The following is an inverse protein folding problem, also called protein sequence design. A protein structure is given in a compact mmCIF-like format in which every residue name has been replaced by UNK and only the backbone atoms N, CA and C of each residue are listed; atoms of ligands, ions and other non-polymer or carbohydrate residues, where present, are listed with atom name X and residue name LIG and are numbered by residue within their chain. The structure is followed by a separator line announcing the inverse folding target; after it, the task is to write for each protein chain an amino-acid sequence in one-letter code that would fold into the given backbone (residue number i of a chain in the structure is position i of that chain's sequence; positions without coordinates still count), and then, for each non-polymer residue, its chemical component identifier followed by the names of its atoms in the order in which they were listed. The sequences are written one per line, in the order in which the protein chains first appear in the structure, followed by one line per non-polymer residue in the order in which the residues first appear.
data_IF_468327119996
#
_entry.id   IF_468327119996
#
_cell.length_a   1.000
_cell.length_b   1.000
_cell.length_c   1.000
_cell.angle_alpha   90.00
_cell.angle_beta   90.00
_cell.angle_gamma   90.00
#
_symmetry.space_group_name_H-M   'P 1'
#
loop_
_entity.id
_entity.type
_entity.pdbx_description
1 polymer ?
#
# COMPACT_ATOMS: atom_id res chain seq x y z
N UNK A 1 12.32 14.98 21.87
CA UNK A 1 12.85 16.46 21.13
C UNK A 1 11.73 17.67 21.35
N UNK A 2 10.41 17.73 21.33
CA UNK A 2 9.94 18.58 21.97
C UNK A 2 9.69 19.09 23.23
N UNK A 3 9.55 18.20 24.40
CA UNK A 3 10.12 18.33 25.53
C UNK A 3 11.27 19.12 25.35
N UNK A 4 12.03 18.78 25.23
CA UNK A 4 13.04 19.76 25.40
C UNK A 4 13.21 21.57 24.87
N UNK A 5 12.38 21.02 23.72
CA UNK A 5 12.30 22.53 23.36
C UNK A 5 11.52 23.61 23.82
N UNK A 6 10.39 22.85 23.85
CA UNK A 6 9.06 24.06 24.48
C UNK A 6 8.36 23.90 25.61
N UNK A 7 9.16 22.76 26.72
CA UNK A 7 8.85 21.79 27.85
C UNK A 7 7.68 21.91 27.92
N UNK A 8 6.91 22.62 29.07
CA UNK A 8 5.76 22.25 29.73
C UNK A 8 4.42 22.76 28.66
N UNK A 9 4.47 23.98 28.06
CA UNK A 9 3.73 24.19 27.07
C UNK A 9 3.56 22.93 26.08
N UNK A 10 4.09 21.87 25.57
CA UNK A 10 4.26 21.13 25.05
C UNK A 10 3.63 20.06 25.50
N UNK A 11 4.39 19.81 26.75
CA UNK A 11 3.60 18.72 27.47
C UNK A 11 2.04 18.60 28.01
N UNK A 12 1.86 20.05 28.30
CA UNK A 12 0.13 19.93 28.86
C UNK A 12 -0.33 19.75 27.10
N UNK A 13 0.08 20.09 26.54
CA UNK A 13 -1.16 19.60 24.63
C UNK A 13 -0.53 18.80 23.62
N UNK A 14 0.40 17.44 24.14
CA UNK A 14 0.78 16.72 23.68
C UNK A 14 -0.08 15.92 22.93
N UNK A 15 -1.18 15.97 23.79
CA UNK A 15 -2.59 14.99 23.00
C UNK A 15 -2.66 15.31 21.49
N UNK A 16 -2.50 16.82 21.18
CA UNK A 16 -3.11 17.46 19.94
C UNK A 16 -1.77 16.81 18.86
N UNK A 17 -0.87 16.49 19.38
CA UNK A 17 0.15 15.95 18.33
C UNK A 17 -0.06 14.13 18.46
N UNK A 18 -0.45 13.33 19.35
CA UNK A 18 -0.39 12.35 19.37
C UNK A 18 -1.64 11.65 18.52
N UNK A 19 -2.65 12.64 18.64
CA UNK A 19 -3.96 12.26 17.99
C UNK A 19 -3.60 12.13 16.79
N UNK A 20 -2.83 13.42 16.32
CA UNK A 20 -2.18 13.68 14.70
C UNK A 20 -1.40 12.39 14.16
N UNK A 21 -0.37 11.74 14.76
CA UNK A 21 -0.05 10.58 15.02
C UNK A 21 -1.15 9.40 14.62
N UNK A 22 -1.99 9.01 15.25
CA UNK A 22 -2.75 8.14 15.65
C UNK A 22 -3.67 8.22 14.55
N UNK A 23 -4.22 9.07 13.98
CA UNK A 23 -5.02 9.49 12.41
C UNK A 23 -4.14 8.93 11.72
N UNK A 24 -2.82 9.57 10.96
CA UNK A 24 -1.88 8.90 10.62
C UNK A 24 -1.29 7.70 10.53
N UNK A 25 -1.16 7.27 11.37
CA UNK A 25 -1.32 5.58 11.55
C UNK A 25 -1.88 4.88 10.67
N UNK A 26 -3.67 5.44 11.26
CA UNK A 26 -4.89 4.94 10.92
C UNK A 26 -4.98 4.85 9.49
N UNK A 27 -4.65 5.98 8.76
CA UNK A 27 -4.65 5.91 7.19
C UNK A 27 -3.73 5.18 6.52
N UNK A 28 -2.39 5.20 7.00
CA UNK A 28 -1.54 4.12 6.63
C UNK A 28 -1.54 3.16 6.67
N UNK A 29 -2.79 2.39 7.61
CA UNK A 29 -3.09 0.81 7.44
C UNK A 29 -4.15 0.58 7.14
N UNK A 30 -5.10 1.40 6.38
CA UNK A 30 -6.07 1.31 5.19
C UNK A 30 -7.46 1.77 5.53
N UNK A 31 -7.54 2.87 7.34
CA UNK A 31 -8.47 3.47 7.54
C UNK A 31 -8.61 4.48 6.65
N UNK A 32 -10.54 4.56 6.28
CA UNK A 32 -11.06 5.46 5.69
C UNK A 32 -11.28 6.84 6.05
N UNK A 33 -9.85 7.89 6.46
CA UNK A 33 -9.71 9.06 6.74
C UNK A 33 -8.96 10.13 5.78
N UNK A 34 -9.67 10.89 5.56
CA UNK A 34 -9.63 12.21 4.78
C UNK A 34 -8.17 12.90 5.11
N UNK A 35 -7.08 13.09 4.92
CA UNK A 35 -5.78 13.06 5.11
C UNK A 35 -5.67 14.46 5.29
N UNK A 36 -6.16 15.51 4.75
CA UNK A 36 -6.47 16.87 4.00
C UNK A 36 -7.20 17.46 4.90
N UNK A 37 -8.53 16.49 5.41
CA UNK A 37 -9.51 17.04 6.33
C UNK A 37 -8.73 16.69 7.54
N UNK A 38 -8.02 15.60 8.16
CA UNK A 38 -7.20 15.60 9.34
C UNK A 38 -5.78 16.64 9.99
N UNK A 39 -5.32 16.81 8.23
CA UNK A 39 -4.47 18.26 8.87
C UNK A 39 -4.93 19.58 9.03
N UNK A 40 -5.82 19.93 8.42
CA UNK A 40 -6.90 21.15 8.63
C UNK A 40 -7.06 20.74 10.09
N UNK A 41 -7.69 19.99 10.48
CA UNK A 41 -8.02 19.48 11.81
C UNK A 41 -6.77 19.92 13.05
N UNK A 42 -5.97 19.45 12.71
CA UNK A 42 -5.04 19.66 13.56
C UNK A 42 -4.11 20.92 13.54
N UNK A 43 -4.00 22.05 12.41
CA UNK A 43 -3.62 23.12 12.31
C UNK A 43 -4.83 23.86 13.22
N UNK A 44 -6.18 23.89 13.15
CA UNK A 44 -6.72 24.58 13.32
C UNK A 44 -6.88 24.31 15.18
N UNK A 45 -6.81 23.31 15.81
CA UNK A 45 -6.66 22.93 16.81
C UNK A 45 -5.51 23.56 17.53
N UNK A 46 -4.62 23.49 17.06
CA UNK A 46 -3.02 24.00 17.73
C UNK A 46 -3.13 25.36 17.49
N UNK A 47 -3.85 25.93 16.33
CA UNK A 47 -4.00 27.63 16.44
C UNK A 47 -5.02 28.05 17.81
N UNK A 48 -6.03 27.62 18.20
CA UNK A 48 -6.74 27.37 19.02
C UNK A 48 -6.13 27.86 20.38
N UNK A 49 -5.19 26.26 20.24
CA UNK A 49 -4.26 26.13 21.53
C UNK A 49 -3.38 27.02 22.20
N UNK A 50 -2.66 27.53 21.12
CA UNK A 50 -1.82 28.11 21.16
C UNK A 50 -2.17 29.69 21.32
N UNK A 51 -3.00 30.20 20.62
CA UNK A 51 -3.53 31.32 20.09
C UNK A 51 -4.20 31.58 22.13
N UNK A 52 -4.61 30.85 23.03
CA UNK A 52 -5.25 30.60 24.36
C UNK A 52 -3.90 30.66 25.34
N UNK A 53 -2.85 29.81 25.01
CA UNK A 53 -1.70 30.21 26.30
C UNK A 53 -0.91 31.47 25.85
N UNK A 54 -0.75 31.90 24.17
CA UNK A 54 0.03 33.20 24.46
C UNK A 54 -1.02 34.35 25.06
N UNK A 55 -1.88 34.38 25.29
CA UNK A 55 -3.09 35.44 25.47
C UNK A 55 -3.65 35.23 26.81
N UNK A 56 -2.87 34.19 28.01
CA UNK A 56 -3.66 34.01 28.81
C UNK A 56 -4.52 34.80 30.03
N UNK A 57 -3.77 36.20 29.67
CA UNK A 57 -4.48 37.46 30.31
C UNK A 57 -6.20 37.47 29.85
N UNK A 58 -6.41 37.29 29.04
CA UNK A 58 -7.98 37.28 28.25
C UNK A 58 -8.26 36.12 28.37
N UNK A 59 -9.66 36.32 28.53
CA UNK A 59 -11.19 35.32 28.75
C UNK A 59 -11.39 35.46 27.09
N UNK A 60 -10.51 34.21 26.25
CA UNK A 60 -10.86 34.51 24.90
C UNK A 60 -12.60 33.61 24.76
N UNK A 61 -13.15 33.93 24.18
CA UNK A 61 -14.67 33.51 23.84
C UNK A 61 -14.54 32.39 22.70
N UNK A 62 -15.40 31.29 22.85
CA UNK A 62 -15.43 30.58 21.75
C UNK A 62 -15.89 31.37 20.05
N UNK A 63 -16.60 32.39 20.10
CA UNK A 63 -16.97 33.19 18.93
C UNK A 63 -15.38 34.11 19.04
N UNK A 64 -15.34 34.44 19.25
CA UNK A 64 -13.71 34.94 19.26
C UNK A 64 -12.37 34.09 18.29
N UNK A 65 -12.40 32.87 18.80
CA UNK A 65 -11.56 32.17 18.18
C UNK A 65 -11.86 31.44 16.58
N UNK A 66 -13.64 31.36 16.82
CA UNK A 66 -14.21 31.10 15.23
C UNK A 66 -13.98 32.17 14.41
N UNK A 67 -13.89 33.57 14.87
CA UNK A 67 -13.75 35.10 14.41
C UNK A 67 -11.88 34.58 13.62
N UNK A 68 -10.94 34.34 14.86
CA UNK A 68 -9.52 33.54 14.36
C UNK A 68 -9.48 32.83 13.20
N UNK A 69 -10.77 31.76 13.15
CA UNK A 69 -10.09 31.10 12.10
C UNK A 69 -10.75 31.61 10.72
N UNK A 70 -11.26 32.46 10.52
CA UNK A 70 -11.47 33.65 9.45
C UNK A 70 -10.42 33.98 8.64
N UNK A 71 -9.93 34.04 9.69
CA UNK A 71 -8.59 35.09 9.38
C UNK A 71 -6.94 34.80 9.24
N UNK A 72 -7.10 33.44 9.22
CA UNK A 72 -6.20 32.10 9.52
C UNK A 72 -5.57 32.10 8.19
N UNK A 73 -6.09 32.39 6.97
CA UNK A 73 -5.63 32.52 5.46
C UNK A 73 -4.76 33.15 5.22
N UNK A 74 -5.41 34.89 5.92
CA UNK A 74 -4.36 35.60 5.66
C UNK A 74 -3.65 35.97 6.30
N UNK A 75 -3.59 35.61 7.60
CA UNK A 75 -2.30 35.94 8.64
C UNK A 75 -1.81 35.11 8.93
N UNK A 76 -1.35 33.82 8.19
CA UNK A 76 -0.98 32.77 8.31
C UNK A 76 0.32 32.67 9.49
N UNK A 77 -0.51 32.19 10.49
CA UNK A 77 0.06 32.16 12.13
C UNK A 77 1.69 31.42 12.23
N UNK A 78 1.08 30.27 11.41
CA UNK A 78 2.50 29.23 10.97
C UNK A 78 3.15 29.49 9.61
N UNK A 79 2.86 30.24 8.99
CA UNK A 79 3.66 30.82 7.73
C UNK A 79 3.46 29.86 6.61
N UNK A 80 4.34 28.97 6.24
CA UNK A 80 4.29 28.00 4.79
C UNK A 80 4.24 26.89 5.64
N UNK A 81 4.77 26.82 7.14
CA UNK A 81 4.49 25.00 7.87
C UNK A 81 3.21 24.25 7.29
N UNK A 82 1.69 24.85 7.54
CA UNK A 82 0.68 24.03 7.34
C UNK A 82 0.75 23.37 5.94
N UNK A 83 0.51 24.40 5.15
CA UNK A 83 0.71 24.38 3.61
C UNK A 83 2.10 23.32 2.64
N UNK A 84 3.00 23.43 3.28
CA UNK A 84 3.98 22.72 2.98
C UNK A 84 4.18 21.17 3.97
N UNK A 85 3.94 21.15 5.12
CA UNK A 85 3.38 19.87 5.75
C UNK A 85 2.46 19.33 5.05
N UNK A 86 1.12 19.69 4.58
CA UNK A 86 0.40 19.01 4.30
C UNK A 86 0.45 18.52 2.42
N UNK A 87 1.19 19.32 1.94
CA UNK A 87 1.71 18.93 0.35
C UNK A 87 2.98 17.57 0.70
N UNK A 88 3.42 17.97 1.79
CA UNK A 88 4.79 16.52 1.45
C UNK A 88 4.17 15.48 2.20
N UNK A 89 3.51 15.38 3.21
CA UNK A 89 2.14 14.67 4.01
C UNK A 89 1.69 13.38 3.32
N UNK A 90 0.66 14.27 2.15
CA UNK A 90 -0.11 13.88 1.85
C UNK A 90 0.20 12.79 0.23
N UNK A 91 1.50 13.43 -0.32
CA UNK A 91 2.34 12.78 -1.41
C UNK A 91 2.97 11.67 -0.60
N UNK A 92 3.53 12.17 0.54
CA UNK A 92 4.28 10.73 1.50
C UNK A 92 3.77 9.65 1.65
N UNK A 93 2.36 9.82 2.40
CA UNK A 93 1.54 8.24 2.76
C UNK A 93 0.31 7.94 1.34
N UNK A 94 0.28 9.11 0.90
CA UNK A 94 -0.28 7.92 -0.38
C UNK A 94 0.55 7.30 -1.14
N UNK A 95 1.35 7.79 -1.52
CA UNK A 95 3.11 6.67 -1.82
C UNK A 95 2.94 5.61 -1.09
N UNK A 96 3.45 5.76 0.12
CA UNK A 96 3.62 4.50 0.94
C UNK A 96 2.27 3.41 0.88
N UNK A 97 1.16 4.37 1.17
CA UNK A 97 -0.59 3.08 1.23
C UNK A 97 -0.12 2.50 -0.04
N UNK A 98 -0.26 3.26 -1.02
CA UNK A 98 -0.59 2.41 -2.66
C UNK A 98 0.55 1.43 -2.69
N UNK A 99 2.12 1.87 -2.48
CA UNK A 99 3.02 0.94 -1.99
C UNK A 99 2.39 -0.42 -1.42
N UNK A 100 2.29 0.06 -0.03
CA UNK A 100 2.28 -1.54 1.23
C UNK A 100 0.23 -2.25 0.05
N UNK A 101 -0.51 -1.13 0.14
CA UNK A 101 -1.51 -1.85 -0.68
C UNK A 101 -1.32 -3.10 -2.13
N UNK A 102 -0.46 -2.58 -3.02
CA UNK A 102 0.11 -2.70 -4.12
C UNK A 102 0.69 -3.97 -3.52
N UNK A 103 1.44 -4.32 -2.78
CA UNK A 103 2.37 -5.77 -2.54
C UNK A 103 1.45 -6.70 -2.03
N UNK A 104 0.35 -6.17 -0.84
CA UNK A 104 -0.82 -6.91 -0.58
C UNK A 104 -1.94 -7.89 -1.26
N UNK A 105 -2.14 -7.11 -2.30
CA UNK A 105 -2.71 -7.39 -4.01
C UNK A 105 -1.83 -8.18 -4.41
N UNK A 106 -0.56 -7.88 -4.30
CA UNK A 106 0.63 -8.76 -5.04
C UNK A 106 0.62 -10.19 -4.93
N UNK A 107 0.91 -9.90 -3.06
CA UNK A 107 0.98 -11.66 -2.59
C UNK A 107 -0.45 -12.18 -2.95
N UNK A 108 -1.72 -11.63 -2.84
CA UNK A 108 -3.02 -12.24 -2.99
C UNK A 108 -3.29 -12.81 -4.02
N UNK A 109 -2.58 -12.37 -5.41
CA UNK A 109 -2.59 -12.66 -6.41
C UNK A 109 -1.49 -13.76 -6.94
N UNK A 110 -0.44 -13.65 -6.00
CA UNK A 110 0.17 -14.04 -6.45
C UNK A 110 0.08 -16.21 -5.44
N UNK A 111 -0.90 -15.57 -4.40
CA UNK A 111 -1.17 -16.74 -3.77
C UNK A 111 -2.13 -17.20 -4.36
N UNK A 112 -2.90 -16.92 -5.09
CA UNK A 112 -4.40 -17.63 -6.01
C UNK A 112 -3.46 -18.21 -7.15
N UNK A 113 -2.70 -17.73 -7.82
CA UNK A 113 -2.35 -18.54 -9.29
C UNK A 113 -1.06 -19.35 -8.40
N UNK A 114 -0.46 -19.54 -7.61
CA UNK A 114 0.17 -20.33 -6.45
C UNK A 114 -0.81 -21.52 -5.98
N UNK A 115 -1.85 -21.36 -5.45
CA UNK A 115 -2.95 -22.22 -5.45
C UNK A 115 -3.42 -22.80 -6.29
N UNK A 116 -3.74 -22.74 -7.74
CA UNK A 116 -4.41 -23.17 -8.64
C UNK A 116 -2.71 -24.35 -9.27
N UNK A 117 -1.34 -23.62 -9.06
CA UNK A 117 -0.45 -23.99 -9.91
C UNK A 117 0.45 -25.28 -8.67
N UNK A 118 -0.10 -24.97 -7.32
CA UNK A 118 0.48 -25.68 -6.17
C UNK A 118 -0.38 -27.17 -6.15
N UNK A 119 -1.63 -27.19 -7.03
CA UNK A 119 -2.18 -28.29 -7.22
C UNK A 119 -1.01 -29.24 -7.93
N UNK A 120 -0.46 -28.71 -8.77
CA UNK A 120 0.90 -30.17 -9.65
C UNK A 120 1.89 -30.17 -8.54
N UNK A 121 1.78 -30.03 -7.38
CA UNK A 121 2.75 -30.66 -6.77
C UNK A 121 1.74 -32.09 -5.79
N UNK A 122 0.35 -32.16 -5.46
CA UNK A 122 -0.24 -33.55 -5.49
C UNK A 122 -1.04 -33.79 -7.06
N UNK A 123 0.36 -34.51 -7.78
CA UNK A 123 0.04 -35.44 -9.03
C UNK A 123 -1.42 -34.72 -9.40
N UNK A 124 -1.71 -34.47 -10.90
CA UNK A 124 -2.58 -34.34 -11.57
C UNK A 124 -4.20 -34.60 -11.41
N UNK A 125 -4.81 -34.04 -10.27
CA UNK A 125 -6.14 -33.80 -9.91
C UNK A 125 -5.97 -32.47 -9.33
N UNK A 126 -6.30 -31.28 -9.70
CA UNK A 126 -7.67 -31.05 -9.65
C UNK A 126 -8.32 -29.70 -10.76
N UNK A 127 -6.75 -28.83 -10.98
CA UNK A 127 -6.98 -28.15 -11.58
C UNK A 127 -6.73 -27.79 -13.56
N UNK A 128 -5.80 -29.08 -13.69
CA UNK A 128 -4.97 -28.64 -15.15
C UNK A 128 -5.88 -29.66 -16.29
N UNK A 129 -6.09 -28.98 -17.39
CA UNK A 129 -6.79 -29.68 -18.21
C UNK A 129 -6.52 -30.65 -18.54
N UNK A 130 -7.77 -31.72 -19.31
CA UNK A 130 -7.21 -33.50 -19.55
C UNK A 130 -6.47 -33.14 -20.68
N UNK A 131 -6.63 -32.06 -21.36
CA UNK A 131 -5.14 -32.19 -22.52
C UNK A 131 -3.68 -31.98 -22.19
N UNK A 132 -3.57 -31.02 -20.86
CA UNK A 132 -2.53 -30.96 -20.33
C UNK A 132 -1.72 -32.28 -20.06
N UNK A 133 -2.34 -32.58 -19.13
CA UNK A 133 -2.10 -33.98 -18.61
C UNK A 133 -2.19 -35.02 -19.75
N UNK A 134 -2.61 -35.60 -20.61
CA UNK A 134 -2.51 -36.06 -21.90
C UNK A 134 -0.53 -35.58 -22.23
N UNK A 135 -0.24 -33.99 -22.41
CA UNK A 135 0.66 -33.74 -22.85
C UNK A 135 1.92 -34.03 -22.36
N UNK A 136 2.02 -33.84 -20.92
CA UNK A 136 2.76 -34.02 -19.82
C UNK A 136 3.27 -35.72 -19.69
N UNK A 137 1.67 -36.38 -19.45
CA UNK A 137 2.24 -37.96 -19.66
C UNK A 137 3.16 -38.48 -20.75
N UNK A 138 2.80 -37.61 -22.50
CA UNK A 138 3.58 -38.20 -23.29
C UNK A 138 4.94 -37.36 -23.16
N UNK A 139 4.85 -36.40 -22.71
CA UNK A 139 6.14 -36.30 -22.29
C UNK A 139 7.21 -36.36 -21.54
N UNK A 140 6.85 -36.95 -20.46
CA UNK A 140 7.92 -37.47 -19.12
C UNK A 140 7.72 -39.53 -19.30
N UNK A 141 6.55 -39.93 -19.80
CA UNK A 141 6.22 -41.10 -19.66
C UNK A 141 6.69 -42.00 -20.21
N UNK A 142 6.11 -41.56 -22.07
CA UNK A 142 5.97 -42.43 -23.58
C UNK A 142 7.69 -42.70 -23.70
N UNK A 143 9.19 -42.21 -22.78
CA UNK A 143 10.17 -43.07 -23.41
C UNK A 143 10.08 -44.11 -22.90
N UNK A 144 9.65 -44.36 -21.38
CA UNK A 144 9.61 -45.69 -20.84
C UNK A 144 8.85 -46.83 -21.41
N UNK A 145 7.79 -46.52 -22.03
CA UNK A 145 6.62 -46.96 -22.69
C UNK A 145 7.59 -47.88 -24.16
N UNK A 146 8.20 -46.54 -24.51
CA UNK A 146 9.37 -47.16 -25.65
C UNK A 146 10.52 -47.81 -25.66
N UNK A 147 11.09 -48.21 -24.43
CA UNK A 147 12.10 -49.04 -23.96
C UNK A 147 13.28 -47.80 -24.39
N UNK A 148 12.71 -46.73 -24.38
CA UNK A 148 14.19 -45.98 -24.15
C UNK A 148 14.07 -44.53 -23.02
N UNK A 149 13.88 -45.50 -21.44
CA UNK A 149 14.26 -44.59 -20.30
C UNK A 149 15.60 -43.35 -20.22
N UNK A 150 16.45 -43.64 -20.70
CA UNK A 150 17.76 -42.89 -20.22
C UNK A 150 17.50 -41.20 -21.24
N UNK A 151 16.23 -41.50 -22.44
CA UNK A 151 16.23 -39.89 -23.30
C UNK A 151 15.57 -39.30 -22.30
N UNK A 152 16.15 -38.21 -22.74
CA UNK A 152 15.46 -36.44 -21.57
C UNK A 152 14.76 -36.08 -22.58
N UNK A 153 13.38 -35.35 -22.71
CA UNK A 153 12.78 -34.63 -23.22
C UNK A 153 13.62 -33.02 -23.99
N UNK A 154 13.52 -32.69 -24.86
CA UNK A 154 14.06 -31.82 -25.63
C UNK A 154 13.63 -30.19 -24.68
N UNK A 155 14.76 -29.97 -25.03
CA UNK A 155 14.16 -28.38 -24.08
C UNK A 155 13.15 -27.21 -24.67
N UNK A 156 12.76 -27.29 -26.38
CA UNK A 156 11.55 -26.80 -27.01
C UNK A 156 10.34 -27.80 -26.56
N UNK A 157 10.44 -28.62 -26.73
CA UNK A 157 9.12 -30.03 -26.57
C UNK A 157 8.72 -29.49 -25.04
N UNK A 158 9.63 -29.48 -24.18
CA UNK A 158 9.84 -29.20 -22.90
C UNK A 158 8.60 -27.66 -22.48
N UNK A 159 9.44 -26.78 -23.41
CA UNK A 159 8.41 -25.33 -23.07
C UNK A 159 7.27 -25.18 -23.73
N UNK A 160 7.61 -26.30 -24.85
CA UNK A 160 6.01 -25.96 -25.98
C UNK A 160 4.62 -26.81 -24.78
N UNK A 161 5.27 -27.95 -24.46
CA UNK A 161 3.90 -28.57 -23.06
C UNK A 161 3.89 -27.73 -22.10
N UNK A 162 4.40 -27.32 -21.15
CA UNK A 162 3.96 -26.22 -20.27
C UNK A 162 3.74 -25.06 -20.40
N UNK A 163 4.18 -24.82 -21.75
CA UNK A 163 3.28 -23.01 -22.18
C UNK A 163 1.97 -23.35 -22.28
N UNK A 164 1.76 -24.97 -22.98
CA UNK A 164 0.16 -24.92 -22.94
C UNK A 164 -0.68 -25.61 -21.81
N UNK A 165 -0.13 -26.03 -21.19
CA UNK A 165 -0.10 -26.66 -19.45
C UNK A 165 -0.82 -25.08 -18.65
N UNK A 166 0.43 -23.95 -18.71
CA UNK A 166 0.00 -22.78 -18.08
C UNK A 166 -0.52 -21.53 -18.87
N UNK A 167 -1.34 -22.24 -19.63
CA UNK A 167 -1.26 -20.70 -20.88
C UNK A 167 -2.75 -19.51 -20.17
N UNK A 168 -3.43 -19.81 -19.05
CA UNK A 168 -4.58 -19.27 -18.43
C UNK A 168 -3.74 -18.59 -17.10
N UNK A 169 -2.11 -19.21 -16.82
CA UNK A 169 -1.43 -18.37 -16.14
C UNK A 169 -0.91 -17.13 -16.91
N UNK A 170 -0.47 -17.76 -18.68
CA UNK A 170 0.43 -16.77 -19.08
C UNK A 170 0.03 -15.62 -19.40
N UNK A 171 -1.52 -15.79 -19.31
CA UNK A 171 -2.01 -14.67 -19.27
C UNK A 171 -2.28 -12.80 -18.25
N UNK A 172 -1.88 -13.41 -17.01
CA UNK A 172 -1.89 -12.52 -16.39
C UNK A 172 0.02 -11.74 -16.20
N UNK A 173 0.92 -12.64 -17.34
CA UNK A 173 2.67 -12.01 -17.53
C UNK A 173 2.20 -10.51 -17.70
N UNK A 174 1.45 -9.73 -19.22
CA UNK A 174 1.23 -8.55 -18.88
C UNK A 174 1.31 -7.81 -18.11
N UNK A 175 -0.21 -7.74 -17.36
CA UNK A 175 -0.51 -7.41 -16.66
C UNK A 175 0.29 -7.28 -15.06
N UNK A 176 1.11 -8.08 -15.12
CA UNK A 176 1.81 -8.30 -13.83
C UNK A 176 2.79 -7.50 -14.42
N UNK A 177 3.97 -7.51 -15.20
CA UNK A 177 4.73 -6.47 -15.60
C UNK A 177 4.83 -5.60 -15.29
N UNK A 178 3.53 -4.75 -16.06
CA UNK A 178 3.06 -3.56 -15.34
C UNK A 178 2.92 -3.13 -14.04
N UNK A 179 2.29 -4.22 -13.13
CA UNK A 179 2.15 -3.67 -11.65
C UNK A 179 3.56 -3.75 -11.21
N UNK A 180 4.56 -4.49 -11.83
CA UNK A 180 6.08 -4.29 -11.07
C UNK A 180 6.77 -3.26 -11.51
N UNK A 181 6.05 -2.35 -12.30
CA UNK A 181 6.82 -1.33 -13.20
C UNK A 181 7.57 -2.09 -14.02
N UNK A 182 7.59 -3.07 -14.79
CA UNK A 182 8.59 -3.23 -16.16
C UNK A 182 7.94 -2.80 -16.99
N UNK A 183 8.90 -1.37 -17.27
CA UNK A 183 8.34 -0.50 -18.25
C UNK A 183 8.91 -1.50 -19.66
N UNK A 184 7.97 -1.92 -20.56
CA UNK A 184 8.81 -2.84 -21.73
C UNK A 184 9.40 -1.78 -22.58
N UNK A 185 10.19 -1.38 -22.30
CA UNK A 185 11.55 -0.92 -23.58
C UNK A 185 12.40 -2.06 -24.33
#
# INVERSE_FOLDING_TARGET
MFVKTYGKPYMQNSEVFENLFAELKRYYTGGNVNLEEMLNDFWSRLLERMFTLLNSQYVITEDYLECISKYTDQLKPFGDGPRKLKAQVTRAFIAARTFVQGLSVGREVAQRVSKEVWSLRQLVQVSSSPACIRALTKMLYCPFCQGIPAVKPCKNYCLNVVKGCLANQADLDPEWNLYIGKSFE
#
